data_IF_230991707304
#
_entry.id   IF_230991707304
#
_cell.length_a   1.000
_cell.length_b   1.000
_cell.length_c   1.000
_cell.angle_alpha   90.00
_cell.angle_beta   90.00
_cell.angle_gamma   90.00
#
_symmetry.space_group_name_H-M   'P 1'
#
loop_
_entity.id
_entity.type
_entity.pdbx_description
1 polymer ?
#
# COMPACT_ATOMS: atom_id res chain seq x y z
N UNK A 1 13.05 12.40 8.58
CA UNK A 1 11.84 11.77 8.98
C UNK A 1 12.04 11.05 7.89
N UNK A 2 11.45 9.62 8.22
CA UNK A 2 11.75 7.99 7.68
C UNK A 2 10.21 7.69 7.32
N UNK A 3 10.16 6.77 6.73
CA UNK A 3 8.71 5.88 6.92
C UNK A 3 9.01 4.68 6.88
N UNK A 4 8.22 3.89 7.98
CA UNK A 4 7.93 2.64 8.02
C UNK A 4 6.64 2.22 7.59
N UNK A 5 6.80 1.18 6.73
CA UNK A 5 5.42 0.53 6.40
C UNK A 5 5.40 -1.21 6.83
N UNK A 6 4.39 -2.14 7.48
CA UNK A 6 4.08 -2.57 8.54
C UNK A 6 2.81 -3.11 7.85
N UNK A 7 3.00 -4.65 7.46
CA UNK A 7 1.85 -5.26 7.42
C UNK A 7 1.27 -6.21 8.24
N UNK A 8 0.11 -6.45 8.75
CA UNK A 8 -0.30 -6.97 9.52
C UNK A 8 -1.43 -8.58 9.57
N UNK A 9 -0.85 -9.62 9.89
CA UNK A 9 -1.99 -10.87 10.32
C UNK A 9 -2.30 -10.60 11.48
N UNK A 10 -3.97 -9.91 11.20
CA UNK A 10 -4.76 -10.46 12.43
C UNK A 10 -5.01 -11.83 13.19
N UNK A 11 -5.21 -11.86 14.88
CA UNK A 11 -5.43 -13.29 15.76
C UNK A 11 -6.58 -13.81 14.83
N UNK A 12 -6.50 -15.29 15.19
CA UNK A 12 -7.79 -15.99 13.85
C UNK A 12 -8.99 -15.61 14.82
N UNK A 13 -9.13 -15.29 16.12
CA UNK A 13 -10.15 -14.70 17.33
C UNK A 13 -10.14 -13.30 17.49
N UNK A 14 -9.58 -13.09 16.46
CA UNK A 14 -10.08 -11.03 16.61
C UNK A 14 -10.68 -10.78 15.19
N UNK A 15 -11.49 -10.17 14.94
CA UNK A 15 -12.43 -9.76 13.62
C UNK A 15 -11.60 -8.81 12.72
N UNK A 16 -11.87 -8.70 11.56
CA UNK A 16 -11.70 -7.90 10.74
C UNK A 16 -11.87 -6.26 11.07
N UNK A 17 -13.40 -6.20 11.71
CA UNK A 17 -13.71 -4.99 12.19
C UNK A 17 -13.19 -4.62 13.90
N UNK A 18 -12.99 -5.62 14.43
CA UNK A 18 -12.16 -5.30 15.58
C UNK A 18 -10.65 -4.66 15.33
N UNK A 19 -9.95 -5.61 14.83
CA UNK A 19 -8.64 -5.12 14.08
C UNK A 19 -8.60 -3.42 13.75
N UNK A 20 -9.60 -3.01 12.77
CA UNK A 20 -9.71 -1.69 12.33
C UNK A 20 -10.10 -0.58 12.66
N UNK A 21 -11.00 -1.21 14.04
CA UNK A 21 -10.91 -0.53 15.19
C UNK A 21 -9.94 0.02 16.26
N UNK A 22 -9.51 -1.01 16.89
CA UNK A 22 -7.80 -0.87 17.48
C UNK A 22 -7.20 -0.01 16.57
N UNK A 23 -6.70 -0.20 15.40
CA UNK A 23 -5.69 0.66 14.25
C UNK A 23 -6.62 1.90 14.10
N UNK A 24 -7.67 2.37 14.13
CA UNK A 24 -8.19 3.90 14.02
C UNK A 24 -7.76 4.39 15.45
N UNK A 25 -8.15 3.81 16.56
CA UNK A 25 -8.62 4.20 17.81
C UNK A 25 -7.35 4.16 18.70
N UNK A 26 -7.18 3.89 19.84
CA UNK A 26 -6.25 3.28 21.04
C UNK A 26 -4.61 2.70 20.38
N UNK A 27 -5.07 2.08 19.45
CA UNK A 27 -3.91 1.52 18.91
C UNK A 27 -2.73 2.97 17.96
N UNK A 28 -3.38 3.61 17.46
CA UNK A 28 -2.78 4.70 16.75
C UNK A 28 -2.72 6.10 17.43
N UNK A 29 -3.48 5.93 18.91
CA UNK A 29 -2.71 7.09 20.03
C UNK A 29 -1.25 6.36 20.60
N UNK A 30 -1.81 5.13 20.73
CA UNK A 30 -0.46 4.73 21.30
C UNK A 30 0.85 4.58 20.23
N UNK A 31 0.91 4.57 19.01
CA UNK A 31 1.41 4.57 18.01
C UNK A 31 2.33 6.31 18.12
N UNK A 32 1.57 7.38 17.80
CA UNK A 32 1.61 8.22 18.62
C UNK A 32 2.92 8.85 19.25
N UNK A 33 2.00 8.14 20.70
CA UNK A 33 2.95 8.36 22.08
C UNK A 33 4.26 7.38 21.77
N UNK A 34 4.28 6.47 21.03
CA UNK A 34 5.97 6.06 21.00
C UNK A 34 6.87 6.44 19.94
N UNK A 35 5.97 7.68 19.26
CA UNK A 35 6.92 8.56 18.11
C UNK A 35 6.38 8.44 16.64
N UNK A 36 5.47 7.80 16.67
CA UNK A 36 5.06 8.51 14.61
C UNK A 36 4.52 9.60 14.88
N UNK A 37 4.90 10.12 13.94
CA UNK A 37 4.70 11.36 13.28
C UNK A 37 3.39 11.80 12.75
N UNK A 38 3.29 10.68 11.78
CA UNK A 38 1.96 10.85 10.74
C UNK A 38 1.92 9.16 11.03
N UNK A 39 0.65 9.00 10.45
CA UNK A 39 0.27 7.91 10.45
C UNK A 39 -1.10 7.32 10.06
N UNK A 40 -0.67 6.52 8.94
CA UNK A 40 -2.03 5.76 7.81
C UNK A 40 -2.32 4.19 8.44
N UNK A 41 -3.43 4.09 8.36
CA UNK A 41 -3.19 2.84 8.27
C UNK A 41 -4.95 2.30 7.08
N UNK A 42 -4.71 0.78 6.06
CA UNK A 42 -5.15 0.38 5.38
C UNK A 42 -5.76 -0.93 6.09
N UNK A 43 -7.24 -1.06 5.81
CA UNK A 43 -7.05 -2.61 5.89
C UNK A 43 -7.97 -2.85 5.13
N UNK A 44 -8.39 -4.63 4.91
CA UNK A 44 -9.12 -5.37 4.45
C UNK A 44 -10.60 -5.65 4.93
N UNK A 45 -11.65 -5.00 4.54
CA UNK A 45 -12.74 -4.36 5.13
C UNK A 45 -13.80 -5.38 4.20
N UNK A 46 -14.70 -4.63 4.59
CA UNK A 46 -15.96 -5.25 3.83
C UNK A 46 -16.71 -4.57 2.49
N UNK A 47 -15.80 -3.28 2.76
CA UNK A 47 -16.22 -1.93 1.80
C UNK A 47 -15.25 -2.23 0.75
N UNK A 48 -14.49 -2.93 0.63
CA UNK A 48 -13.59 -3.80 -0.63
C UNK A 48 -13.31 -5.19 -0.59
N UNK A 49 -14.02 -6.40 0.35
CA UNK A 49 -14.06 -7.49 -0.32
C UNK A 49 -14.17 -7.92 -1.25
N UNK A 50 -15.55 -7.37 -2.34
CA UNK A 50 -16.06 -7.81 -3.74
C UNK A 50 -14.55 -7.16 -4.79
N UNK A 51 -13.18 -6.83 -4.46
CA UNK A 51 -12.44 -6.34 -5.56
C UNK A 51 -11.70 -7.75 -5.67
N UNK A 52 -12.05 -7.64 -7.50
CA UNK A 52 -11.76 -8.93 -7.82
C UNK A 52 -9.62 -9.01 -8.68
N UNK A 53 -9.24 -7.83 -8.69
CA UNK A 53 -7.87 -7.37 -7.95
C UNK A 53 -7.31 -7.84 -6.51
N UNK A 54 -7.17 -8.95 -6.22
CA UNK A 54 -6.91 -9.79 -4.97
C UNK A 54 -5.63 -10.85 -5.33
N UNK A 55 -4.61 -10.23 -4.86
CA UNK A 55 -3.18 -11.16 -4.92
C UNK A 55 -2.60 -11.56 -3.68
N UNK A 56 -3.12 -12.49 -3.04
CA UNK A 56 -1.88 -12.33 -1.87
C UNK A 56 -0.79 -12.42 -1.94
N UNK A 57 0.00 -11.51 -1.18
CA UNK A 57 1.35 -11.23 -1.40
C UNK A 57 2.06 -12.23 -0.70
N UNK A 58 2.99 -13.37 -1.52
CA UNK A 58 3.78 -14.29 -1.38
C UNK A 58 2.56 -15.31 -0.56
N UNK A 59 1.41 -15.63 -1.14
CA UNK A 59 0.59 -16.61 -0.84
C UNK A 59 -0.02 -16.36 0.58
N UNK A 60 -0.04 -15.50 1.05
CA UNK A 60 -0.67 -14.84 3.08
C UNK A 60 -1.46 -13.66 3.05
N UNK A 61 -2.83 -13.89 2.66
CA UNK A 61 -3.53 -13.02 2.73
C UNK A 61 -2.95 -11.99 4.06
N UNK A 62 -2.84 -10.97 4.04
CA UNK A 62 -2.97 -9.85 5.17
C UNK A 62 -4.11 -8.91 5.47
N UNK A 63 -3.95 -9.02 6.66
CA UNK A 63 -5.32 -8.24 6.95
C UNK A 63 -5.43 -6.68 7.18
N UNK A 64 -4.36 -6.08 7.37
CA UNK A 64 -3.64 -4.33 7.36
C UNK A 64 -2.81 -4.10 7.16
N UNK A 65 -2.25 -2.91 6.28
CA UNK A 65 -1.04 -2.49 6.35
C UNK A 65 -1.14 -1.08 7.25
N UNK A 66 0.20 -0.46 8.10
CA UNK A 66 0.18 0.58 8.41
C UNK A 66 1.60 1.29 8.08
N UNK A 67 1.15 2.09 7.73
CA UNK A 67 2.46 3.64 7.15
C UNK A 67 2.38 4.61 8.50
N UNK A 68 3.59 4.20 9.02
CA UNK A 68 4.33 5.31 10.13
C UNK A 68 5.48 5.96 9.51
N UNK A 69 5.47 7.77 10.13
CA UNK A 69 6.32 8.39 9.59
C UNK A 69 7.36 8.62 11.14
N UNK A 70 8.35 8.82 10.91
CA UNK A 70 9.53 8.59 12.10
C UNK A 70 10.44 9.22 11.88
N UNK A 71 10.75 10.58 13.15
CA UNK A 71 12.14 11.02 12.93
C UNK A 71 13.39 9.89 12.78
N UNK A 72 13.56 8.70 13.40
CA UNK A 72 14.52 7.81 13.13
C UNK A 72 13.83 6.46 13.28
N UNK A 73 14.28 5.33 12.68
CA UNK A 73 13.80 4.59 12.22
C UNK A 73 14.69 3.39 13.96
N UNK A 74 15.39 4.15 14.28
CA UNK A 74 16.75 2.98 15.20
C UNK A 74 15.50 2.60 16.08
N UNK A 75 16.11 1.59 16.45
CA UNK A 75 15.84 0.40 17.83
C UNK A 75 14.81 1.32 18.77
N UNK A 76 15.08 2.40 19.21
CA UNK A 76 14.62 3.12 20.81
C UNK A 76 12.63 3.76 20.06
N UNK A 77 12.88 4.11 18.95
CA UNK A 77 11.87 4.25 18.10
C UNK A 77 10.72 2.96 17.62
N UNK A 78 11.49 2.58 17.03
CA UNK A 78 10.97 0.92 16.47
C UNK A 78 10.48 0.08 16.81
N UNK A 79 11.04 -0.46 18.14
CA UNK A 79 10.56 -1.40 19.34
C UNK A 79 9.02 -1.35 19.65
N UNK A 80 9.51 0.14 20.12
CA UNK A 80 8.14 0.86 21.02
C UNK A 80 7.00 0.60 20.11
N UNK A 81 7.00 0.83 18.49
CA UNK A 81 6.24 0.94 17.63
C UNK A 81 5.20 -0.60 17.30
N UNK A 82 6.53 -1.48 16.74
CA UNK A 82 6.71 -2.51 16.63
C UNK A 82 5.44 -3.60 18.07
N UNK A 83 6.53 -3.11 19.00
CA UNK A 83 5.54 -3.89 20.19
C UNK A 83 3.87 -3.73 20.34
N UNK A 84 3.52 -2.28 20.01
CA UNK A 84 1.84 -2.10 20.13
C UNK A 84 1.37 -2.56 18.40
N UNK A 85 2.05 -2.99 17.43
CA UNK A 85 1.40 -3.12 16.63
C UNK A 85 1.19 -4.81 16.83
N UNK A 86 2.28 -5.56 17.25
CA UNK A 86 2.13 -7.09 17.35
C UNK A 86 1.01 -7.03 18.78
N UNK A 87 0.82 -6.24 19.88
CA UNK A 87 -0.68 -6.35 20.54
C UNK A 87 -2.05 -6.14 19.83
N UNK A 88 -2.11 -6.41 18.62
CA UNK A 88 -2.91 -6.41 17.80
C UNK A 88 -3.01 -7.44 16.95
N UNK A 89 -1.92 -8.29 16.64
CA UNK A 89 -1.80 -8.62 14.84
C UNK A 89 -0.84 -9.76 15.79
N UNK A 90 -0.77 -10.88 15.35
CA UNK A 90 -0.60 -12.12 15.36
C UNK A 90 1.10 -12.30 14.79
N UNK A 91 1.38 -11.18 14.02
CA UNK A 91 2.66 -11.54 13.23
C UNK A 91 2.48 -9.88 12.18
N UNK A 92 3.70 -9.52 12.25
CA UNK A 92 3.94 -8.35 11.08
C UNK A 92 5.29 -8.56 10.27
N UNK A 93 5.23 -7.54 9.24
CA UNK A 93 6.43 -7.70 8.76
C UNK A 93 6.62 -5.91 7.99
N UNK A 94 8.03 -5.92 8.40
CA UNK A 94 8.12 -4.04 8.26
C UNK A 94 9.13 -3.75 7.38
N UNK A 95 8.94 -2.44 6.72
CA UNK A 95 10.00 -2.35 5.81
C UNK A 95 10.10 -1.12 6.11
N UNK A 96 11.71 -0.39 6.05
CA UNK A 96 11.85 0.88 5.93
C UNK A 96 11.83 1.27 4.20
N UNK A 97 11.42 2.32 4.16
CA UNK A 97 11.04 2.81 2.87
C UNK A 97 11.51 4.42 2.48
N UNK A 98 11.90 4.78 1.19
CA UNK A 98 12.02 5.97 0.68
C UNK A 98 10.73 6.39 -0.26
N UNK A 99 9.91 7.39 0.10
CA UNK A 99 8.46 7.73 -0.11
C UNK A 99 8.60 8.52 -1.55
N UNK A 100 8.09 8.55 -2.53
CA UNK A 100 7.35 10.07 -3.24
C UNK A 100 5.94 9.58 -3.85
N UNK A 101 5.56 10.76 -4.10
CA UNK A 101 4.07 11.18 -4.46
C UNK A 101 3.95 11.58 -5.12
N UNK A 102 3.70 10.71 -6.95
CA UNK A 102 3.67 11.79 -8.20
C UNK A 102 2.03 11.89 -8.38
N UNK A 103 1.57 11.18 -7.44
CA UNK A 103 -0.35 12.00 -7.58
C UNK A 103 -0.79 11.84 -6.17
N UNK A 104 -1.09 13.05 -5.49
CA UNK A 104 -1.58 13.10 -4.17
C UNK A 104 -2.89 12.65 -4.01
N UNK A 105 -3.10 11.87 -3.22
CA UNK A 105 -4.34 11.58 -2.60
C UNK A 105 -5.20 12.95 -2.15
N UNK A 106 -6.31 12.83 -2.11
CA UNK A 106 -7.55 14.42 -1.64
C UNK A 106 -7.12 13.93 -0.30
N UNK A 107 -7.26 15.02 0.50
CA UNK A 107 -7.14 15.37 2.01
C UNK A 107 -8.62 14.89 2.40
N UNK A 108 -8.95 13.83 3.68
CA UNK A 108 -9.94 13.50 3.95
C UNK A 108 -9.68 14.00 6.01
N UNK A 109 -10.86 14.13 6.80
CA UNK A 109 -11.10 14.74 7.62
C UNK A 109 -10.45 13.33 8.75
N UNK A 110 -9.32 13.78 9.89
CA UNK A 110 -8.63 12.41 10.67
C UNK A 110 -9.60 11.20 10.98
N UNK A 111 -9.06 10.14 10.90
CA UNK A 111 -9.54 8.80 10.71
C UNK A 111 -11.26 8.84 9.93
N UNK A 112 -11.17 9.83 9.20
CA UNK A 112 -12.39 9.42 7.86
C UNK A 112 -11.55 8.22 6.85
N UNK A 113 -13.04 7.26 6.28
CA UNK A 113 -12.56 6.97 5.40
C UNK A 113 -12.19 7.34 3.98
N UNK A 114 -11.40 7.19 3.45
CA UNK A 114 -10.52 7.98 2.04
C UNK A 114 -11.93 7.42 0.86
N UNK A 115 -12.98 8.44 0.54
CA UNK A 115 -13.91 7.82 -0.28
C UNK A 115 -12.72 6.89 -1.56
N UNK A 116 -13.46 5.30 -2.10
CA UNK A 116 -13.08 4.64 -2.85
C UNK A 116 -12.39 3.06 -2.63
N UNK A 117 -11.50 2.91 -3.54
CA UNK A 117 -10.78 1.98 -3.07
C UNK A 117 -9.12 2.20 -2.77
N UNK A 118 -8.28 1.88 -2.09
CA UNK A 118 -6.58 1.56 -2.25
C UNK A 118 -6.45 0.94 -2.37
N UNK A 119 -5.61 0.18 -2.98
CA UNK A 119 -4.78 -0.95 -3.44
C UNK A 119 -3.61 -0.76 -3.46
N UNK A 120 -2.92 -1.48 -2.36
CA UNK A 120 -1.31 -1.89 -1.90
C UNK A 120 -0.79 -3.00 -2.71
N UNK A 121 0.06 -2.53 -3.25
CA UNK A 121 0.57 -3.71 -4.63
C UNK A 121 2.49 -3.66 -4.06
N UNK A 122 2.59 -4.65 -3.82
CA UNK A 122 4.15 -5.10 -3.17
C UNK A 122 4.71 -6.30 -4.85
N UNK A 123 5.72 -4.90 -5.19
CA UNK A 123 6.49 -5.07 -5.76
C UNK A 123 7.97 -6.03 -5.86
N UNK A 124 8.25 -7.18 -6.89
CA UNK A 124 9.84 -7.31 -6.82
C UNK A 124 10.54 -7.09 -7.70
N UNK A 125 11.61 -6.45 -8.24
CA UNK A 125 12.81 -6.28 -9.26
C UNK A 125 12.93 -7.56 -9.81
N UNK A 126 13.10 -7.75 -10.89
CA UNK A 126 13.62 -8.78 -11.53
C UNK A 126 14.94 -8.79 -11.32
N UNK A 127 15.54 -10.26 -10.70
CA UNK A 127 16.83 -10.58 -10.50
C UNK A 127 18.08 -9.68 -11.57
N UNK A 128 18.18 -9.99 -13.04
CA UNK A 128 18.79 -9.74 -13.99
C UNK A 128 18.76 -8.65 -14.07
N UNK A 129 17.67 -7.24 -13.78
CA UNK A 129 17.79 -5.86 -13.84
C UNK A 129 18.60 -5.26 -13.15
N UNK A 130 19.29 -4.34 -13.10
CA UNK A 130 20.32 -3.39 -12.12
C UNK A 130 19.18 -2.63 -11.25
N UNK A 131 19.23 -2.28 -10.03
CA UNK A 131 18.96 -1.64 -8.64
C UNK A 131 18.23 -0.35 -9.57
N UNK A 132 19.73 0.36 -10.09
CA UNK A 132 19.20 2.38 -10.76
C UNK A 132 18.30 1.71 -12.41
N UNK A 133 18.30 0.60 -12.77
CA UNK A 133 17.68 0.52 -13.94
C UNK A 133 15.97 0.45 -13.96
N UNK A 134 15.91 -0.40 -12.91
CA UNK A 134 14.62 -0.49 -12.24
C UNK A 134 13.89 0.19 -11.87
N UNK A 135 14.66 1.14 -10.67
CA UNK A 135 14.14 2.46 -10.42
C UNK A 135 13.69 4.00 -11.37
N UNK A 136 14.32 3.56 -12.37
CA UNK A 136 14.39 4.54 -13.69
C UNK A 136 12.89 4.02 -14.46
N UNK A 137 12.94 2.71 -14.53
CA UNK A 137 12.00 2.11 -15.49
C UNK A 137 10.24 2.50 -14.62
N UNK A 138 10.44 2.07 -13.41
CA UNK A 138 9.10 2.10 -12.16
C UNK A 138 9.15 3.50 -12.63
N UNK A 139 9.81 4.75 -12.04
CA UNK A 139 9.44 6.32 -11.41
C UNK A 139 9.30 6.64 -12.54
N UNK A 140 9.98 6.82 -13.56
CA UNK A 140 9.96 7.78 -14.47
C UNK A 140 9.21 7.30 -15.56
N UNK A 141 9.17 5.85 -16.01
CA UNK A 141 7.99 5.24 -17.34
C UNK A 141 6.83 5.49 -17.07
N UNK A 142 7.39 3.92 -15.82
CA UNK A 142 6.13 3.30 -15.13
C UNK A 142 4.84 4.15 -14.76
N UNK A 143 5.27 5.01 -13.74
CA UNK A 143 4.57 5.86 -12.96
C UNK A 143 3.87 7.19 -14.36
N UNK A 144 3.56 7.34 -15.27
CA UNK A 144 3.39 8.26 -16.24
C UNK A 144 2.59 7.17 -16.98
N UNK A 145 2.65 6.09 -16.96
CA UNK A 145 1.64 5.42 -17.46
C UNK A 145 0.98 4.65 -17.21
N UNK A 146 0.81 4.58 -15.64
CA UNK A 146 -0.04 3.93 -14.99
C UNK A 146 -1.27 5.16 -14.72
N UNK A 147 -0.87 6.54 -14.37
CA UNK A 147 -1.72 7.55 -13.86
C UNK A 147 -2.06 7.73 -15.36
N UNK A 148 -1.98 7.64 -16.36
CA UNK A 148 -2.68 8.02 -17.75
C UNK A 148 -3.41 7.20 -18.18
N UNK A 149 -3.52 5.40 -17.89
CA UNK A 149 -3.84 4.42 -18.31
C UNK A 149 -5.25 3.89 -17.16
N UNK A 150 -4.97 4.11 -15.62
CA UNK A 150 -6.30 3.81 -14.77
C UNK A 150 -6.92 4.89 -14.41
N UNK A 151 -7.85 4.96 -13.79
CA UNK A 151 -8.88 5.70 -13.00
C UNK A 151 -7.85 6.34 -12.03
N UNK A 152 -6.99 6.63 -11.45
CA UNK A 152 -5.85 6.17 -9.88
C UNK A 152 -6.50 7.53 -10.18
N UNK A 153 -6.80 8.25 -8.97
CA UNK A 153 -6.48 9.62 -8.24
C UNK A 153 -5.47 9.88 -6.82
N UNK A 154 -4.77 8.51 -6.95
CA UNK A 154 -4.07 9.20 -6.12
C UNK A 154 -2.51 7.81 -6.26
N UNK A 155 -1.34 8.15 -6.11
CA UNK A 155 -0.69 7.48 -6.05
C UNK A 155 0.81 7.34 -5.74
N UNK A 156 1.44 6.44 -4.31
CA UNK A 156 2.64 7.02 -3.84
C UNK A 156 3.16 5.61 -3.76
N UNK A 157 4.41 5.92 -4.25
CA UNK A 157 5.60 5.11 -4.21
C UNK A 157 6.47 5.12 -3.25
N UNK A 158 6.95 3.81 -2.81
CA UNK A 158 7.88 3.76 -1.43
C UNK A 158 8.60 2.35 -2.07
N UNK A 159 9.56 2.95 -2.44
CA UNK A 159 11.23 2.10 -2.20
C UNK A 159 11.45 1.59 -1.14
N UNK A 160 11.79 0.10 -1.58
CA UNK A 160 12.23 -0.40 0.19
C UNK A 160 13.81 -0.38 0.43
N UNK A 161 14.13 0.07 1.11
CA UNK A 161 15.88 0.28 2.14
C UNK A 161 16.17 -1.57 2.70
N UNK A 162 15.43 -1.67 3.16
CA UNK A 162 15.85 -2.59 3.84
C UNK A 162 14.28 -3.24 4.68
N UNK A 163 14.16 -4.75 5.11
CA UNK A 163 13.41 -5.11 5.73
C UNK A 163 13.90 -4.88 7.52
N UNK A 164 12.82 -4.91 8.76
CA UNK A 164 12.80 -3.75 9.84
C UNK A 164 12.61 -5.52 10.81
N UNK A 165 11.76 -6.45 10.36
CA UNK A 165 11.31 -7.56 11.22
C UNK A 165 11.54 -9.06 10.70
N UNK A 166 12.15 -10.06 11.20
CA UNK A 166 12.52 -11.27 10.67
C UNK A 166 11.57 -12.00 9.08
N UNK A 167 11.87 -12.78 8.69
CA UNK A 167 10.90 -13.23 7.75
C UNK A 167 10.03 -12.54 7.01
N UNK A 168 10.35 -11.25 6.36
CA UNK A 168 9.31 -10.37 5.75
C UNK A 168 9.78 -10.87 3.91
N UNK A 169 8.95 -10.80 3.52
CA UNK A 169 8.67 -11.26 2.11
C UNK A 169 9.33 -10.72 1.35
N UNK A 170 10.35 -10.93 0.14
CA UNK A 170 11.26 -10.14 -0.77
C UNK A 170 10.54 -9.11 -1.23
N UNK A 171 10.56 -7.59 -0.95
CA UNK A 171 9.70 -6.90 -1.29
C UNK A 171 11.12 -5.63 -1.83
N UNK A 172 10.96 -4.78 -3.61
CA UNK A 172 11.48 -3.54 -3.57
C UNK A 172 10.99 -2.54 -3.66
N UNK A 173 9.59 -2.81 -3.95
CA UNK A 173 8.62 -1.31 -3.84
C UNK A 173 7.60 -1.73 -3.26
N UNK A 174 6.55 -0.58 -2.49
CA UNK A 174 5.57 -1.11 -2.16
C UNK A 174 4.73 0.41 -3.01
N UNK A 175 3.40 0.05 -3.56
CA UNK A 175 2.88 1.05 -4.39
C UNK A 175 1.47 1.26 -3.33
N UNK A 176 0.89 2.73 -3.26
CA UNK A 176 -0.36 2.78 -2.80
C UNK A 176 -0.65 3.42 -4.17
N UNK A 177 -2.08 2.75 -4.41
CA UNK A 177 -2.85 3.19 -5.47
C UNK A 177 -4.49 3.80 -5.00
N UNK A 178 -4.98 4.32 -5.66
CA UNK A 178 -6.59 4.92 -4.92
C UNK A 178 -7.13 5.06 -6.40
N UNK A 179 -8.02 4.57 -5.89
CA UNK A 179 -9.54 4.41 -7.46
C UNK A 179 -11.00 4.55 -7.20
N UNK A 180 -11.88 4.67 -8.21
CA UNK A 180 -12.95 4.98 -7.67
C UNK A 180 -13.57 3.64 -6.89
N UNK A 181 -14.60 3.37 -6.68
CA UNK A 181 -14.92 2.10 -5.18
C UNK A 181 -15.41 1.44 -6.88
N UNK A 182 -15.94 1.73 -7.47
CA UNK A 182 -16.72 0.70 -8.31
C UNK A 182 -15.48 0.13 -9.09
N UNK A 183 -14.14 0.38 -9.57
CA UNK A 183 -13.03 -0.25 -9.63
C UNK A 183 -12.55 -1.59 -9.42
N UNK A 184 -13.55 -1.79 -7.77
CA UNK A 184 -13.15 -2.96 -7.34
C UNK A 184 -13.94 -3.88 -7.98
N UNK A 185 -14.82 -3.61 -9.44
CA UNK A 185 -15.43 -4.72 -9.80
C UNK A 185 -15.50 -4.82 -11.62
N UNK A 186 -15.57 -3.66 -11.41
CA UNK A 186 -15.66 -2.88 -13.13
C UNK A 186 -14.39 -2.68 -13.35
N UNK A 187 -13.85 -3.13 -14.49
CA UNK A 187 -12.39 -2.87 -15.49
C UNK A 187 -12.89 -1.69 -16.05
N UNK A 188 -13.91 -1.03 -16.95
CA UNK A 188 -14.14 0.39 -17.28
C UNK A 188 -13.78 1.40 -16.19
N UNK A 189 -14.37 1.16 -15.19
CA UNK A 189 -14.09 2.31 -13.60
C UNK A 189 -12.75 1.88 -13.66
N UNK A 190 -11.65 0.17 -13.56
CA UNK A 190 -10.41 1.00 -12.98
C UNK A 190 -9.86 1.47 -14.03
N UNK A 191 -9.71 1.12 -15.37
CA UNK A 191 -9.10 1.62 -16.43
C UNK A 191 -9.42 3.16 -16.97
N UNK A 192 -10.49 3.48 -16.41
CA UNK A 192 -11.13 4.84 -16.59
C UNK A 192 -11.50 5.14 -18.71
N UNK A 193 -12.26 3.92 -19.04
CA UNK A 193 -12.14 3.96 -20.70
C UNK A 193 -13.42 4.42 -20.82
N UNK A 194 -14.46 4.52 -20.02
CA UNK A 194 -15.88 5.65 -20.78
C UNK A 194 -16.97 4.08 -20.76
N UNK A 195 -16.72 2.94 -20.64
CA UNK A 195 -17.83 2.01 -21.28
C UNK A 195 -16.96 1.63 -22.66
N UNK A 196 -15.97 2.42 -23.36
CA UNK A 196 -15.62 1.63 -24.59
C UNK A 196 -14.77 0.60 -24.60
N UNK A 197 -14.98 -0.61 -25.39
CA UNK A 197 -14.23 -1.63 -25.06
C UNK A 197 -12.70 -1.28 -25.92
N UNK A 198 -12.65 -0.80 -27.01
CA UNK A 198 -11.82 -0.67 -27.54
C UNK A 198 -10.48 0.18 -26.64
N UNK A 199 -11.15 1.37 -26.25
CA UNK A 199 -10.13 2.01 -25.24
C UNK A 199 -9.75 1.21 -24.02
N UNK A 200 -10.69 0.36 -23.39
CA UNK A 200 -10.23 -0.73 -22.31
C UNK A 200 -9.15 -1.39 -23.09
N UNK A 201 -9.02 -2.20 -24.16
CA UNK A 201 -8.23 -2.90 -24.56
C UNK A 201 -6.79 -2.05 -24.77
N UNK A 202 -6.96 -1.13 -25.07
CA UNK A 202 -5.43 0.10 -25.51
C UNK A 202 -5.02 0.04 -24.30
N UNK A 203 -5.81 0.96 -23.24
CA UNK A 203 -5.18 0.54 -22.26
C UNK A 203 -4.59 -0.24 -21.17
N UNK A 204 -5.60 -1.39 -21.37
CA UNK A 204 -4.57 -2.44 -20.79
C UNK A 204 -3.45 -3.08 -21.80
N UNK A 205 -3.50 -3.06 -23.00
CA UNK A 205 -2.02 -3.51 -23.84
C UNK A 205 -0.88 -2.51 -23.34
N UNK A 206 -1.43 -0.73 -22.85
CA UNK A 206 -0.15 -0.64 -22.44
C UNK A 206 0.54 -0.46 -21.09
N UNK A 207 -0.65 -0.61 -20.36
CA UNK A 207 -0.17 -1.54 -18.76
C UNK A 207 0.28 -2.68 -18.57
N UNK A 208 0.04 -3.26 -19.46
CA UNK A 208 0.75 -4.57 -19.29
C UNK A 208 2.11 -5.07 -20.21
N UNK A 209 2.18 -4.43 -21.05
CA UNK A 209 3.80 -3.47 -21.41
C UNK A 209 4.37 -2.90 -20.85
N UNK A 210 3.81 -1.87 -20.22
CA UNK A 210 4.79 -1.15 -19.07
C UNK A 210 5.24 -2.24 -17.92
N UNK A 211 4.39 -2.57 -17.05
CA UNK A 211 4.75 -3.79 -15.89
C UNK A 211 5.33 -4.64 -16.21
N UNK A 212 5.33 -5.11 -17.60
CA UNK A 212 6.23 -6.34 -18.22
C UNK A 212 7.48 -5.62 -18.22
N UNK A 213 7.96 -4.23 -18.85
CA UNK A 213 9.20 -3.73 -18.61
C UNK A 213 9.94 -3.49 -17.03
N UNK A 214 9.67 -3.44 -15.84
CA UNK A 214 10.10 -3.77 -14.77
C UNK A 214 9.78 -4.71 -13.82
N UNK A 215 8.89 -5.33 -13.77
CA UNK A 215 8.61 -6.34 -12.93
C UNK A 215 7.89 -7.98 -13.54
N UNK A 216 8.66 -9.08 -12.75
CA UNK A 216 8.48 -9.99 -12.98
C UNK A 216 6.95 -10.38 -12.55
N UNK A 217 6.01 -10.83 -13.59
CA UNK A 217 4.41 -10.99 -13.35
C UNK A 217 4.40 -12.07 -12.40
N UNK A 218 4.64 -12.84 -12.06
CA UNK A 218 4.86 -13.77 -10.56
C UNK A 218 5.11 -13.09 -9.63
N UNK A 219 5.74 -11.95 -9.25
CA UNK A 219 6.40 -11.31 -7.95
C UNK A 219 5.75 -9.96 -7.51
N UNK A 220 4.63 -10.40 -7.38
CA UNK A 220 3.41 -8.60 -7.25
C UNK A 220 2.01 -9.29 -6.58
N UNK A 221 2.21 -8.86 -5.22
CA UNK A 221 1.20 -8.73 -4.30
C UNK A 221 0.32 -7.83 -4.85
N UNK A 222 -0.98 -8.30 -4.31
CA UNK A 222 -2.31 -6.64 -4.07
C UNK A 222 -3.55 -7.04 -3.40
N UNK A 223 -3.76 -5.72 -2.58
CA UNK A 223 -4.30 -5.96 -1.16
C UNK A 223 -5.03 -4.81 -1.53
N UNK A 224 -6.68 -5.25 -1.95
CA UNK A 224 -7.23 -3.98 -2.21
C UNK A 224 -8.01 -3.28 -0.28
N UNK A 225 -7.52 -2.51 -0.08
CA UNK A 225 -7.80 -2.04 1.06
C UNK A 225 -8.66 -0.56 1.42
N UNK A 226 -9.69 -0.26 2.53
CA UNK A 226 -10.12 0.81 2.66
C UNK A 226 -8.87 1.48 3.01
N UNK A 227 -8.63 3.32 3.00
CA UNK A 227 -7.83 4.11 3.44
C UNK A 227 -8.06 5.24 4.57
N UNK A 228 -7.58 4.89 5.60
CA UNK A 228 -8.04 5.90 6.70
C UNK A 228 -6.44 6.65 7.06
N UNK A 229 -6.03 8.47 7.07
CA UNK A 229 -5.44 8.88 7.54
C UNK A 229 -5.73 9.71 8.72
N UNK A 230 -4.94 9.06 9.83
CA UNK A 230 -5.15 9.59 10.81
C UNK A 230 -4.22 10.61 11.74
N UNK A 231 -3.34 10.63 11.15
CA UNK A 231 -2.69 11.81 11.09
C UNK A 231 -1.12 11.78 10.05
N UNK A 232 -1.39 13.40 9.47
CA UNK A 232 -0.48 13.63 8.33
C UNK A 232 1.10 14.14 9.07
N UNK A 233 2.41 13.53 8.89
CA UNK A 233 3.36 14.11 8.69
C UNK A 233 4.26 15.26 8.54
N UNK A 234 2.74 16.23 8.06
CA UNK A 234 3.36 17.77 7.15
C UNK A 234 2.92 18.78 7.95
N UNK A 235 1.78 18.29 8.89
CA UNK A 235 0.77 19.43 9.56
C UNK A 235 -0.04 19.84 8.92
#
# INVERSE_FOLDING_TARGET
MEKLIYVLWRHEDNSAARLSAALRGDLAQALGKAGARGIQVNVTDADVANATLNRAPWGKAADAVVSLWVDSWRDEVRHPLETALQSVAREIAGWLVTESVPLTPPATAPGARTPGLSNIAFIRRPEAMAPAQWLDRWHNHHTTVAIRTQSTFGYIQNTVVRSLTPNTFPVDGIVEELFPLEAATDQHAFYGSGGDPDELARRQGLMSQSVSAFLDGAATGVMPTSRFVIGSPFG
#
